data_IF_298374226769
#
_entry.id   IF_298374226769
#
_cell.length_a   1.000
_cell.length_b   1.000
_cell.length_c   1.000
_cell.angle_alpha   90.00
_cell.angle_beta   90.00
_cell.angle_gamma   90.00
#
_symmetry.space_group_name_H-M   'P 1'
#
loop_
_entity.id
_entity.type
_entity.pdbx_description
1 polymer ?
#
# COMPACT_ATOMS: atom_id res chain seq x y z
N UNK A 1 16.66 56.31 2.79
CA UNK A 1 17.02 54.77 3.30
C UNK A 1 15.90 54.05 3.42
N UNK A 2 15.52 53.50 2.17
CA UNK A 2 14.99 52.57 1.37
C UNK A 2 14.32 51.12 2.52
N UNK A 3 13.57 50.69 3.24
CA UNK A 3 13.23 49.59 4.33
C UNK A 3 13.09 48.66 2.99
N UNK A 4 13.38 47.44 4.16
CA UNK A 4 13.77 45.85 3.02
C UNK A 4 12.87 44.93 2.88
N UNK A 5 13.02 44.40 1.69
CA UNK A 5 11.93 43.46 1.01
C UNK A 5 11.55 42.18 2.21
N UNK A 6 9.86 42.63 2.26
CA UNK A 6 9.46 41.54 3.38
C UNK A 6 9.54 40.00 2.42
N UNK A 7 9.95 38.89 2.59
CA UNK A 7 10.16 37.60 1.94
C UNK A 7 8.70 36.96 1.37
N UNK A 8 8.93 36.18 0.34
CA UNK A 8 7.56 35.64 -0.04
C UNK A 8 6.57 34.52 0.90
N UNK A 9 5.54 35.40 1.14
CA UNK A 9 4.50 34.56 2.07
C UNK A 9 4.38 33.10 1.10
N UNK A 10 4.84 31.90 2.29
CA UNK A 10 4.91 30.49 1.85
C UNK A 10 3.68 29.91 1.84
N UNK A 11 3.19 30.04 0.86
CA UNK A 11 1.67 29.56 0.33
C UNK A 11 1.67 28.24 0.41
N UNK A 12 1.08 27.42 1.51
CA UNK A 12 1.03 26.13 1.64
C UNK A 12 0.32 25.36 0.92
N UNK A 13 0.14 24.59 -0.22
CA UNK A 13 -1.01 24.01 -0.95
C UNK A 13 -1.19 22.68 -0.49
N UNK A 14 -1.70 22.59 0.44
CA UNK A 14 -2.60 21.11 0.82
C UNK A 14 -3.32 20.70 -0.10
N UNK A 15 -2.95 20.07 -1.34
CA UNK A 15 -3.47 19.28 -2.29
C UNK A 15 -3.65 17.79 -1.08
N UNK A 16 -5.25 17.96 -1.29
CA UNK A 16 -5.87 16.53 -0.98
C UNK A 16 -6.54 16.37 -2.14
N UNK A 17 -6.00 15.07 -2.89
CA UNK A 17 -6.36 14.34 -3.89
C UNK A 17 -7.41 13.53 -3.58
N UNK A 18 -8.47 13.55 -4.05
CA UNK A 18 -9.18 12.27 -3.59
C UNK A 18 -8.74 10.72 -3.98
N UNK A 19 -8.55 9.61 -3.36
CA UNK A 19 -7.69 8.47 -3.98
C UNK A 19 -9.54 7.89 -4.72
N UNK A 20 -9.43 7.69 -5.89
CA UNK A 20 -10.01 6.51 -6.71
C UNK A 20 -10.60 5.95 -5.97
N UNK A 21 -12.14 5.51 -6.21
CA UNK A 21 -13.20 4.85 -6.12
C UNK A 21 -13.09 3.63 -6.13
N UNK A 22 -11.83 3.13 -7.55
CA UNK A 22 -11.87 2.13 -7.80
C UNK A 22 -11.11 1.03 -7.07
N UNK A 23 -10.57 1.26 -5.62
CA UNK A 23 -9.72 0.35 -4.50
C UNK A 23 -10.90 0.25 -3.53
N UNK A 24 -11.66 0.34 -3.77
CA UNK A 24 -13.15 0.10 -2.28
C UNK A 24 -13.94 -1.00 -2.70
N UNK A 25 -13.41 -1.81 -3.82
CA UNK A 25 -14.26 -3.25 -4.40
C UNK A 25 -13.43 -4.67 -4.61
N UNK A 26 -12.35 -4.63 -3.83
CA UNK A 26 -11.80 -5.99 -2.74
C UNK A 26 -12.65 -6.53 -2.08
N UNK A 27 -13.71 -6.66 -1.74
CA UNK A 27 -14.42 -7.59 -0.51
C UNK A 27 -14.33 -9.14 -0.92
N UNK A 28 -13.16 -9.29 -1.87
CA UNK A 28 -12.70 -10.96 -1.88
C UNK A 28 -11.37 -11.02 -1.06
N UNK A 29 -11.42 -10.98 0.26
CA UNK A 29 -9.68 -11.47 1.16
C UNK A 29 -9.11 -11.95 -0.19
N UNK A 30 -7.98 -11.57 0.09
CA UNK A 30 -6.52 -11.86 -0.33
C UNK A 30 -6.28 -13.66 -0.50
N UNK A 31 -6.78 -14.44 -1.65
CA UNK A 31 -6.29 -15.43 -1.19
C UNK A 31 -5.11 -15.96 -2.38
N UNK A 32 -4.73 -17.31 -2.21
CA UNK A 32 -3.97 -17.75 -3.27
C UNK A 32 -4.26 -18.50 -4.58
N UNK A 33 -5.95 -18.42 -5.01
CA UNK A 33 -6.43 -18.22 -6.27
C UNK A 33 -6.19 -16.94 -6.74
N UNK A 34 -5.84 -15.61 -6.31
CA UNK A 34 -5.70 -14.90 -6.82
C UNK A 34 -3.94 -14.15 -7.32
N UNK A 35 -3.35 -15.09 -7.33
CA UNK A 35 -1.62 -15.08 -7.91
C UNK A 35 -1.51 -16.73 -8.61
N UNK A 36 -0.66 -16.44 -9.56
CA UNK A 36 -0.91 -17.65 -10.68
C UNK A 36 1.05 -18.32 -10.21
N UNK A 37 1.58 -17.79 -9.18
CA UNK A 37 2.80 -18.09 -8.32
C UNK A 37 2.98 -17.99 -6.96
N UNK A 38 4.05 -18.01 -6.49
CA UNK A 38 3.99 -17.59 -5.19
C UNK A 38 4.61 -16.76 -5.36
N UNK A 39 4.14 -16.24 -3.71
CA UNK A 39 4.54 -14.52 -3.45
C UNK A 39 5.58 -14.69 -1.81
N UNK A 40 6.23 -13.46 -1.83
CA UNK A 40 6.81 -12.94 -0.85
C UNK A 40 6.01 -12.14 0.31
N UNK A 41 5.53 -12.62 1.25
CA UNK A 41 5.27 -12.56 2.37
C UNK A 41 6.03 -11.48 3.14
N UNK A 42 6.42 -10.23 3.24
CA UNK A 42 7.14 -9.55 3.84
C UNK A 42 6.02 -8.58 5.27
N UNK A 43 6.20 -9.20 6.30
CA UNK A 43 5.85 -8.69 7.64
C UNK A 43 4.79 -9.11 7.95
N UNK A 44 4.03 -8.86 8.73
CA UNK A 44 2.64 -10.05 8.88
C UNK A 44 1.38 -10.07 8.15
N UNK A 45 1.35 -11.60 8.11
CA UNK A 45 1.06 -11.95 7.19
C UNK A 45 -0.64 -12.07 7.34
N UNK A 46 -1.24 -10.95 7.42
CA UNK A 46 -2.75 -11.00 7.68
C UNK A 46 -3.85 -11.41 7.04
N UNK A 47 -3.18 -12.47 5.56
CA UNK A 47 -4.43 -12.77 4.76
C UNK A 47 -3.84 -14.36 4.48
N UNK A 48 -2.78 -14.69 5.54
CA UNK A 48 -2.51 -16.54 5.98
C UNK A 48 -2.04 -17.10 4.40
N UNK A 49 -1.47 -15.93 3.75
CA UNK A 49 -1.16 -16.69 2.15
C UNK A 49 0.25 -17.24 2.93
N UNK A 50 1.21 -17.15 3.71
CA UNK A 50 2.20 -18.33 4.08
C UNK A 50 2.12 -18.82 5.62
N UNK A 51 1.43 -19.88 5.80
CA UNK A 51 1.35 -20.44 6.81
C UNK A 51 1.84 -21.61 7.09
N UNK A 52 3.10 -21.37 6.70
CA UNK A 52 4.65 -22.00 7.40
C UNK A 52 5.33 -21.14 8.03
N UNK A 53 5.53 -20.13 7.86
CA UNK A 53 5.79 -19.40 8.24
C UNK A 53 7.34 -18.81 7.75
N UNK A 54 7.89 -19.32 6.20
CA UNK A 54 9.23 -18.85 5.64
C UNK A 54 9.42 -17.62 4.98
N UNK A 55 8.07 -17.33 4.81
CA UNK A 55 8.32 -16.12 4.12
C UNK A 55 7.85 -16.30 2.87
N UNK A 56 7.80 -17.05 2.02
CA UNK A 56 7.35 -17.22 0.55
C UNK A 56 5.60 -18.00 0.70
N UNK A 57 4.57 -16.72 0.42
CA UNK A 57 3.34 -17.37 0.57
C UNK A 57 2.89 -18.07 -0.76
N UNK A 58 1.84 -18.76 -1.00
CA UNK A 58 0.90 -19.52 -2.30
C UNK A 58 1.67 -20.04 -2.99
N UNK A 59 2.76 -21.35 -2.10
CA UNK A 59 3.79 -22.25 -2.93
C UNK A 59 2.84 -23.42 -2.55
N UNK A 60 2.97 -24.51 -2.55
CA UNK A 60 2.62 -26.31 -2.61
C UNK A 60 2.13 -26.32 -0.98
N UNK A 61 3.23 -26.26 -0.28
CA UNK A 61 3.04 -26.40 1.37
C UNK A 61 1.76 -25.34 2.04
N UNK A 62 1.49 -24.21 1.51
CA UNK A 62 0.78 -23.18 1.65
C UNK A 62 -1.01 -23.40 1.21
N UNK A 63 -0.62 -24.59 0.02
CA UNK A 63 -2.32 -24.75 -0.31
C UNK A 63 -3.33 -25.23 0.21
#
# INVERSE_FOLDING_TARGET
>A
MPGADLPPVATEVIYSVPLPASLVHATSDVDCRHFSGTVRVAGKDIFNLDRDGDGIGCEPEDR
#
